data_IF_688984020160
#
_entry.id   IF_688984020160
#
_cell.length_a   1.000
_cell.length_b   1.000
_cell.length_c   1.000
_cell.angle_alpha   90.00
_cell.angle_beta   90.00
_cell.angle_gamma   90.00
#
_symmetry.space_group_name_H-M   'P 1'
#
loop_
_entity.id
_entity.type
_entity.pdbx_description
1 polymer ?
#
# COMPACT_ATOMS: atom_id res chain seq x y z
N UNK A 1 5.88 18.00 7.47
CA UNK A 1 5.40 16.97 6.43
C UNK A 1 4.79 16.22 7.58
N UNK A 2 3.37 15.46 6.89
CA UNK A 2 2.97 14.62 8.17
C UNK A 2 3.35 13.30 8.41
N UNK A 3 2.80 12.76 9.69
CA UNK A 3 3.34 11.37 9.65
C UNK A 3 2.33 10.68 9.96
N UNK A 4 2.56 9.40 9.85
CA UNK A 4 1.61 8.24 9.61
C UNK A 4 2.41 7.14 10.07
N UNK A 5 1.89 6.18 11.08
CA UNK A 5 2.27 4.85 11.76
C UNK A 5 1.73 4.16 10.75
N UNK A 6 2.31 3.02 10.82
CA UNK A 6 2.24 1.39 10.12
C UNK A 6 2.01 0.42 11.47
N UNK A 7 0.57 0.10 11.15
CA UNK A 7 -0.11 -0.56 11.90
C UNK A 7 0.41 -2.24 10.72
N UNK A 8 0.35 -3.07 11.98
CA UNK A 8 0.57 -4.48 11.47
C UNK A 8 -0.25 -5.56 12.12
N UNK A 9 -0.99 -6.18 11.41
CA UNK A 9 -1.87 -7.45 11.92
C UNK A 9 -1.04 -8.75 11.35
N UNK A 10 -0.68 -9.49 12.44
CA UNK A 10 -0.53 -10.98 12.30
C UNK A 10 -1.50 -12.11 12.65
N UNK A 11 -2.42 -12.89 11.76
CA UNK A 11 -3.57 -13.31 12.01
C UNK A 11 -2.56 -15.10 11.43
N UNK A 12 -3.01 -15.81 12.36
CA UNK A 12 -2.82 -17.57 12.20
C UNK A 12 -4.13 -17.93 11.37
N UNK A 13 -3.78 -18.41 10.51
CA UNK A 13 -5.18 -19.00 9.37
C UNK A 13 -4.93 -20.59 9.30
N UNK A 14 -5.71 -21.57 9.52
CA UNK A 14 -5.84 -22.56 9.42
C UNK A 14 -6.06 -23.14 7.95
N UNK A 15 -5.89 -23.82 7.57
CA UNK A 15 -5.93 -24.72 6.28
C UNK A 15 -6.67 -25.53 6.32
N UNK A 16 -7.65 -26.03 4.72
CA UNK A 16 -8.07 -27.25 5.57
C UNK A 16 -7.42 -28.78 5.61
N UNK A 17 -6.17 -28.51 5.19
CA UNK A 17 -5.16 -29.81 5.57
C UNK A 17 -4.67 -30.06 6.97
N UNK A 18 -5.15 -29.22 7.93
CA UNK A 18 -4.48 -28.92 9.22
C UNK A 18 -3.18 -28.35 9.18
N UNK A 19 -3.11 -27.73 8.76
CA UNK A 19 -1.48 -26.85 8.80
C UNK A 19 -2.19 -25.86 8.84
N UNK A 20 -1.10 -24.81 10.08
CA UNK A 20 -1.58 -23.61 9.93
C UNK A 20 -0.51 -22.71 8.83
N UNK A 21 -0.62 -21.17 8.38
CA UNK A 21 -0.33 -20.34 8.28
C UNK A 21 0.25 -19.08 8.94
N UNK A 22 1.16 -18.24 9.33
CA UNK A 22 0.71 -16.93 9.41
C UNK A 22 0.67 -15.87 8.53
N UNK A 23 -0.37 -14.65 8.44
CA UNK A 23 -0.52 -13.85 7.55
C UNK A 23 -0.15 -12.57 8.09
N UNK A 24 1.09 -11.89 7.60
CA UNK A 24 1.38 -10.46 8.14
C UNK A 24 0.90 -9.63 7.55
N UNK A 25 0.18 -8.46 7.67
CA UNK A 25 -0.39 -7.64 6.67
C UNK A 25 0.39 -6.15 7.66
N UNK A 26 1.40 -5.48 6.37
CA UNK A 26 1.27 -3.78 7.40
C UNK A 26 0.67 -3.22 6.62
N UNK A 27 -0.32 -1.61 7.01
CA UNK A 27 -0.44 -0.75 6.11
C UNK A 27 -0.41 0.69 7.18
N UNK A 28 -0.30 1.55 5.64
CA UNK A 28 -1.00 2.92 6.65
C UNK A 28 -1.93 3.55 5.88
N UNK A 29 -2.16 4.99 6.30
CA UNK A 29 -2.98 5.62 5.70
C UNK A 29 -2.15 6.81 4.54
N UNK A 30 -2.34 7.32 3.77
CA UNK A 30 -2.25 8.12 2.89
C UNK A 30 -2.67 9.37 3.82
N UNK A 31 -1.85 10.79 3.92
CA UNK A 31 -2.31 11.74 4.70
C UNK A 31 -2.93 12.45 3.33
N UNK A 32 -4.98 13.35 3.96
CA UNK A 32 -4.98 14.23 3.45
C UNK A 32 -4.20 15.07 2.43
N UNK A 33 -3.59 15.72 2.47
CA UNK A 33 -2.82 16.39 1.23
C UNK A 33 -1.76 16.34 0.80
N UNK A 34 -1.13 15.27 0.65
CA UNK A 34 -0.73 14.00 0.01
C UNK A 34 -1.60 13.33 -0.96
N UNK A 35 -2.81 12.83 -0.91
CA UNK A 35 -3.32 12.43 -1.58
C UNK A 35 -4.14 13.23 -2.48
N UNK A 36 -4.31 14.46 -1.85
CA UNK A 36 -4.77 15.79 -2.84
C UNK A 36 -3.81 16.15 -3.66
N UNK A 37 -2.60 16.59 -3.36
CA UNK A 37 -1.25 16.47 -3.80
C UNK A 37 -1.24 16.03 -5.42
N UNK A 38 -1.44 14.29 -5.50
CA UNK A 38 -0.94 13.61 -6.36
C UNK A 38 -2.48 13.06 -7.07
N UNK A 39 -3.62 13.77 -6.53
CA UNK A 39 -5.01 13.30 -6.87
C UNK A 39 -4.98 12.10 -7.08
N UNK A 40 -4.46 11.53 -6.07
CA UNK A 40 -4.85 9.98 -5.63
C UNK A 40 -6.62 9.43 -6.32
N UNK A 41 -7.04 8.81 -6.61
CA UNK A 41 -8.15 8.36 -6.65
C UNK A 41 -8.37 6.91 -5.95
N UNK A 42 -9.57 6.18 -5.81
CA UNK A 42 -9.85 4.99 -5.56
C UNK A 42 -9.57 4.00 -6.95
N UNK A 43 -8.72 3.09 -6.80
CA UNK A 43 -8.37 2.14 -8.22
C UNK A 43 -6.93 2.90 -8.94
N UNK A 44 -6.09 3.95 -8.46
CA UNK A 44 -5.13 4.21 -8.30
C UNK A 44 -3.66 3.08 -7.69
N UNK A 45 -3.15 2.69 -8.30
CA UNK A 45 -2.10 2.01 -7.86
C UNK A 45 -0.56 2.66 -7.32
N UNK A 46 -0.37 2.50 -6.48
CA UNK A 46 1.24 2.71 -6.11
C UNK A 46 2.39 1.77 -6.17
N UNK A 47 3.74 1.70 -7.37
CA UNK A 47 4.39 1.24 -7.45
C UNK A 47 5.93 1.63 -6.01
N UNK A 48 6.16 0.51 -5.14
CA UNK A 48 7.08 0.58 -3.94
C UNK A 48 8.28 0.36 -4.63
N UNK A 49 9.45 1.27 -4.34
CA UNK A 49 10.62 1.56 -4.55
C UNK A 49 11.35 1.23 -3.24
N UNK A 50 12.61 0.43 -3.35
CA UNK A 50 13.55 1.23 -1.99
C UNK A 50 14.46 2.29 -2.91
N UNK A 51 14.32 3.29 -1.87
CA UNK A 51 15.09 4.85 -2.22
C UNK A 51 16.13 4.61 -2.30
N UNK A 52 17.17 5.67 -3.05
CA UNK A 52 18.68 5.87 -3.24
C UNK A 52 19.21 5.84 -1.51
N UNK A 53 18.44 5.61 -0.59
CA UNK A 53 18.62 5.83 0.84
C UNK A 53 17.70 4.59 1.51
N UNK A 54 19.01 4.38 3.06
CA UNK A 54 18.36 3.08 3.56
C UNK A 54 17.20 3.20 4.27
N UNK A 55 16.62 4.66 4.84
CA UNK A 55 15.87 5.11 5.18
C UNK A 55 14.48 5.62 4.73
N UNK A 56 14.74 5.19 3.16
CA UNK A 56 13.56 6.09 2.42
C UNK A 56 12.78 5.00 1.40
N UNK A 57 11.17 5.08 1.16
CA UNK A 57 10.74 4.55 0.43
C UNK A 57 10.21 5.49 -0.39
N UNK A 58 10.46 4.62 -1.92
CA UNK A 58 10.42 5.79 -3.01
C UNK A 58 8.24 5.22 -3.93
N UNK A 59 7.92 5.86 -3.77
CA UNK A 59 6.37 5.95 -4.16
C UNK A 59 6.25 5.93 -5.75
N UNK A 60 6.49 4.95 -6.45
CA UNK A 60 5.72 5.62 -8.10
C UNK A 60 3.98 5.52 -7.85
N UNK A 61 3.71 6.33 -8.55
CA UNK A 61 2.27 6.59 -8.82
C UNK A 61 1.75 6.11 -10.56
N UNK A 62 0.99 5.04 -10.33
CA UNK A 62 0.36 4.34 -11.67
C UNK A 62 -1.50 4.70 -11.33
N UNK A 63 -1.52 5.68 -12.29
CA UNK A 63 -3.00 5.85 -12.26
C UNK A 63 -3.77 4.53 -12.88
N UNK A 64 -4.71 4.66 -12.14
CA UNK A 64 -5.65 3.86 -12.82
C UNK A 64 -5.92 4.00 -14.15
N UNK A 65 -5.75 3.84 -15.09
CA UNK A 65 -6.35 4.39 -16.74
C UNK A 65 -7.64 4.59 -16.63
N UNK A 66 -8.26 5.64 -17.01
CA UNK A 66 -9.71 5.37 -17.73
C UNK A 66 -9.88 4.51 -18.80
N UNK A 67 -11.21 3.60 -18.49
CA UNK A 67 -11.34 2.30 -19.13
C UNK A 67 -11.22 2.69 -20.39
N UNK A 68 -10.68 1.85 -21.05
CA UNK A 68 -10.38 1.73 -22.58
C UNK A 68 -12.30 1.58 -22.50
N UNK A 69 -12.90 2.90 -23.02
CA UNK A 69 -13.69 3.10 -24.31
C UNK A 69 -13.70 2.61 -25.47
N UNK A 70 -14.31 1.34 -25.68
CA UNK A 70 -14.17 0.57 -27.13
C UNK A 70 -15.07 2.12 -27.64
#
# INVERSE_FOLDING_TARGET
>A
MPKTKVSVTSTEVENDDGTSRTVVQARTTIPKDIREFFSLEQGDELEWGMGSAKNKIELGIIKGGDGDSE
#
